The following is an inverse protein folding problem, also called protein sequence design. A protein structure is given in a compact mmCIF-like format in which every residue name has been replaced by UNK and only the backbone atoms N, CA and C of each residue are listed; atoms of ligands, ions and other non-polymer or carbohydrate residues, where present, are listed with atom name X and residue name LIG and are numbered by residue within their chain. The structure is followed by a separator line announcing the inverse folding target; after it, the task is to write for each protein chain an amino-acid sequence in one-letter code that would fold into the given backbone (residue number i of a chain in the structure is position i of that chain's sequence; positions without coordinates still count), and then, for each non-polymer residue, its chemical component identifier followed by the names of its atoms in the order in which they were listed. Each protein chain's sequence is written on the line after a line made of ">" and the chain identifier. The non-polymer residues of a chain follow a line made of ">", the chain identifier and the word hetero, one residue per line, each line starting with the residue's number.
data_IF_218408686414
#
_entry.id   IF_218408686414
#
_cell.length_a   1.000
_cell.length_b   1.000
_cell.length_c   1.000
_cell.angle_alpha   90.00
_cell.angle_beta   90.00
_cell.angle_gamma   90.00
#
_symmetry.space_group_name_H-M   'P 1'
#
loop_
_entity.id
_entity.type
_entity.pdbx_description
1 polymer ?
#
# COMPACT_ATOMS: atom_id res chain seq x y z
N UNK A 1 -7.66 9.92 20.32
CA UNK A 1 -8.96 10.33 19.23
C UNK A 1 -8.21 10.98 17.99
N UNK A 2 -8.12 10.53 17.25
CA UNK A 2 -7.47 10.65 15.78
C UNK A 2 -8.21 10.86 14.86
N UNK A 3 -8.58 11.83 14.19
CA UNK A 3 -9.39 12.57 13.37
C UNK A 3 -9.83 11.65 12.13
N UNK A 4 -11.00 11.23 11.76
CA UNK A 4 -11.13 10.73 10.25
C UNK A 4 -11.40 11.92 8.87
N UNK A 5 -10.43 12.52 8.73
CA UNK A 5 -10.83 13.74 7.82
C UNK A 5 -9.07 14.27 7.05
N UNK A 6 -8.73 13.06 6.62
CA UNK A 6 -7.72 13.40 5.44
C UNK A 6 -7.79 12.21 3.80
N UNK A 7 -8.94 12.57 3.01
CA UNK A 7 -9.14 11.93 1.99
C UNK A 7 -7.88 12.67 1.19
N UNK A 8 -6.42 12.09 1.44
CA UNK A 8 -5.19 12.40 0.65
C UNK A 8 -4.88 11.34 -0.02
N UNK A 9 -5.34 12.12 -1.25
CA UNK A 9 -4.10 11.04 -2.55
C UNK A 9 -2.95 10.95 -2.06
N UNK A 10 -2.55 10.08 -1.93
CA UNK A 10 -1.47 9.99 -1.30
C UNK A 10 -0.62 9.94 -2.45
N UNK A 11 0.56 10.56 -2.39
CA UNK A 11 1.98 11.04 -3.79
C UNK A 11 2.41 9.62 -4.14
N UNK A 12 2.64 9.86 -5.55
CA UNK A 12 3.11 8.59 -6.32
C UNK A 12 4.44 7.94 -6.01
N UNK A 13 4.83 6.49 -5.85
CA UNK A 13 5.38 6.15 -4.98
C UNK A 13 6.73 6.21 -5.78
N UNK A 14 7.66 6.83 -5.47
CA UNK A 14 9.15 6.97 -6.52
C UNK A 14 10.04 5.82 -7.15
N UNK A 15 10.07 5.86 -8.29
CA UNK A 15 11.43 4.77 -8.83
C UNK A 15 12.05 4.15 -8.14
N UNK A 16 12.89 4.85 -7.15
CA UNK A 16 14.19 4.29 -5.66
C UNK A 16 13.43 3.37 -5.19
N UNK A 17 14.72 2.48 -4.91
CA UNK A 17 15.00 0.76 -4.39
C UNK A 17 14.47 1.02 -2.79
N UNK A 18 15.15 1.95 -1.80
CA UNK A 18 15.15 2.13 -0.93
C UNK A 18 14.68 3.49 0.01
N UNK A 19 13.57 3.57 0.69
CA UNK A 19 13.02 4.78 1.47
C UNK A 19 13.60 4.54 2.54
N UNK A 20 14.02 5.59 3.13
CA UNK A 20 13.91 6.63 4.87
C UNK A 20 12.53 6.32 5.44
N UNK A 21 12.81 6.18 6.83
CA UNK A 21 11.53 6.32 7.86
C UNK A 21 10.85 7.52 7.24
N UNK A 22 11.96 8.73 7.04
CA UNK A 22 11.23 10.36 6.75
C UNK A 22 10.30 10.13 5.34
N UNK A 23 11.08 9.79 4.55
CA UNK A 23 9.98 9.63 3.56
C UNK A 23 9.23 8.84 3.23
N UNK A 24 9.25 7.57 4.26
CA UNK A 24 7.88 6.62 4.08
C UNK A 24 6.32 7.39 4.88
N UNK A 25 7.03 8.04 5.70
CA UNK A 25 6.05 8.99 6.43
C UNK A 25 5.44 10.08 5.69
N UNK A 26 6.24 10.71 4.72
CA UNK A 26 5.57 11.85 3.75
C UNK A 26 4.80 10.94 2.71
N UNK A 27 5.37 9.84 2.27
CA UNK A 27 4.58 8.90 1.55
C UNK A 27 3.67 7.81 1.69
N UNK A 28 3.39 8.16 2.86
CA UNK A 28 1.91 7.15 3.67
C UNK A 28 1.46 8.40 4.53
N UNK A 29 1.74 9.48 5.20
CA UNK A 29 0.71 10.68 5.31
C UNK A 29 0.67 9.73 7.17
N UNK A 30 2.22 8.91 7.30
CA UNK A 30 1.62 8.38 8.67
C UNK A 30 3.24 8.59 9.46
N UNK A 31 2.93 9.21 10.72
CA UNK A 31 4.07 9.41 11.49
C UNK A 31 5.13 8.51 11.86
N UNK A 32 6.17 8.78 11.78
CA UNK A 32 7.28 7.93 11.79
C UNK A 32 7.63 6.89 13.20
N UNK A 33 6.80 7.23 14.16
CA UNK A 33 6.60 6.26 15.51
C UNK A 33 5.57 5.63 15.33
N UNK A 34 4.37 5.81 14.56
CA UNK A 34 3.79 4.67 14.36
C UNK A 34 3.91 4.05 13.65
N UNK A 35 5.00 4.23 12.44
CA UNK A 35 5.21 3.49 11.33
C UNK A 35 5.94 2.28 12.28
N UNK A 36 7.34 2.86 13.57
CA UNK A 36 7.86 1.91 14.11
C UNK A 36 6.94 1.01 15.04
N UNK A 37 5.86 1.46 15.69
CA UNK A 37 4.93 0.63 16.25
C UNK A 37 4.78 -0.33 15.16
N UNK A 38 3.92 0.15 14.19
CA UNK A 38 3.35 -1.03 12.72
C UNK A 38 4.39 -2.63 12.65
N UNK A 39 5.84 -2.03 12.63
CA UNK A 39 7.11 -2.54 12.43
C UNK A 39 7.41 -3.81 13.28
N UNK A 40 6.13 -3.76 14.58
CA UNK A 40 6.49 -4.65 15.53
C UNK A 40 5.14 -5.69 15.45
N UNK A 41 4.20 -5.20 14.82
CA UNK A 41 2.81 -5.32 14.63
C UNK A 41 2.54 -6.24 14.24
N UNK A 42 3.10 -5.69 12.67
CA UNK A 42 2.63 -6.22 11.00
C UNK A 42 3.85 -7.15 10.83
N UNK A 43 4.10 -8.61 10.87
CA UNK A 43 5.05 -9.11 10.15
C UNK A 43 5.98 -9.32 8.77
N UNK A 44 4.81 -9.18 8.05
CA UNK A 44 4.79 -8.72 6.38
C UNK A 44 5.57 -6.76 6.51
N UNK A 45 5.75 -6.26 7.44
CA UNK A 45 6.31 -5.11 7.24
C UNK A 45 7.67 -5.19 8.13
N UNK A 46 8.48 -5.82 7.24
CA UNK A 46 10.01 -6.14 8.03
C UNK A 46 11.25 -5.35 7.01
N UNK A 47 11.23 -3.49 7.36
CA UNK A 47 12.22 -2.93 7.07
C UNK A 47 13.30 -3.46 7.02
N UNK A 48 14.48 -3.69 5.99
CA UNK A 48 16.37 -3.64 6.31
C UNK A 48 16.73 -3.08 7.37
N UNK A 49 17.39 -3.86 8.52
CA UNK A 49 18.10 -2.60 9.46
C UNK A 49 19.25 -2.75 8.72
N UNK A 50 20.12 -1.60 8.74
CA UNK A 50 21.87 -1.82 7.84
C UNK A 50 22.29 -1.03 9.40
N UNK A 51 23.67 -0.98 9.30
CA UNK A 51 24.61 0.21 10.12
C UNK A 51 23.75 1.30 10.65
N UNK A 52 24.27 1.58 12.05
CA UNK A 52 23.79 2.38 12.77
C UNK A 52 22.23 2.36 13.09
N UNK A 53 21.25 0.83 13.12
CA UNK A 53 19.92 0.81 13.28
C UNK A 53 19.16 1.44 12.32
N UNK A 54 19.75 1.99 11.34
CA UNK A 54 18.60 2.82 10.38
C UNK A 54 17.91 1.59 9.56
N UNK A 55 16.77 2.03 9.18
CA UNK A 55 15.87 1.14 8.87
C UNK A 55 15.29 1.87 7.08
N UNK A 56 16.02 0.85 6.06
CA UNK A 56 15.14 0.99 4.77
C UNK A 56 14.16 0.09 4.42
N UNK A 57 13.12 0.84 4.12
CA UNK A 57 11.87 0.61 3.12
C UNK A 57 12.19 0.14 1.93
N UNK A 58 11.64 -0.96 1.10
CA UNK A 58 11.37 -0.96 -0.34
C UNK A 58 9.86 -0.85 -0.75
N UNK A 59 9.87 -0.84 -1.58
CA UNK A 59 8.42 -0.13 -2.75
C UNK A 59 7.23 -1.19 -2.31
N UNK A 60 7.62 -2.60 -1.62
CA UNK A 60 6.60 -3.29 -1.39
C UNK A 60 6.20 -3.23 0.41
N UNK A 61 7.50 -2.59 1.09
CA UNK A 61 6.65 -2.00 2.19
C UNK A 61 6.21 -0.72 2.49
N UNK A 62 6.35 -0.08 1.46
CA UNK A 62 5.51 0.91 1.50
C UNK A 62 4.00 0.76 1.19
N UNK A 63 3.86 -0.26 0.07
CA UNK A 63 2.30 -0.33 -0.28
C UNK A 63 1.66 -1.00 1.29
N UNK A 64 2.60 -2.31 1.50
CA UNK A 64 2.19 -2.57 2.86
C UNK A 64 1.27 -1.82 3.68
N UNK A 65 2.58 -0.44 3.84
CA UNK A 65 2.05 0.84 5.23
C UNK A 65 1.08 1.46 4.17
N UNK A 66 0.27 1.64 2.95
CA UNK A 66 -0.60 2.47 2.21
C UNK A 66 -1.82 1.32 2.93
N UNK A 67 -1.99 -0.03 2.73
CA UNK A 67 -2.71 -1.05 3.02
C UNK A 67 -2.88 -1.64 4.37
N UNK A 68 -2.13 -1.18 5.51
CA UNK A 68 -2.39 -0.85 6.46
C UNK A 68 -3.20 0.44 6.86
N UNK A 69 -2.65 1.48 6.37
CA UNK A 69 -3.86 2.58 6.62
C UNK A 69 -5.00 2.34 6.41
N UNK A 70 -5.28 1.91 5.07
CA UNK A 70 -6.73 2.20 4.58
C UNK A 70 -7.59 1.08 5.48
N UNK A 71 -6.83 0.30 5.89
CA UNK A 71 -7.98 -0.80 6.90
C UNK A 71 -7.86 -0.37 7.78
N UNK A 72 -6.92 0.23 8.53
CA UNK A 72 -7.08 1.22 9.91
C UNK A 72 -8.21 2.66 10.13
N UNK A 73 -7.86 3.43 8.80
CA UNK A 73 -8.12 4.86 8.70
C UNK A 73 -9.62 4.78 8.55
N UNK A 74 -9.50 4.24 6.96
CA UNK A 74 -10.61 3.75 5.68
C UNK A 74 -11.84 3.00 6.34
N UNK A 75 -11.51 1.87 6.23
CA UNK A 75 -12.13 1.21 7.03
C UNK A 75 -12.32 0.67 8.84
N UNK A 76 -11.74 1.53 9.25
CA UNK A 76 -12.15 1.68 10.84
C UNK A 76 -11.89 -0.04 11.25
N UNK A 77 -10.79 -0.93 10.50
CA UNK A 77 -10.40 -2.21 11.10
C UNK A 77 -9.82 -1.69 12.93
N UNK A 78 -9.82 -2.88 13.80
CA UNK A 78 -8.32 -2.49 14.62
C UNK A 78 -7.23 -3.57 14.38
N UNK A 79 -5.71 -3.08 15.10
CA UNK A 79 -5.10 -3.82 14.69
C UNK A 79 -5.10 -4.88 14.40
N UNK A 80 -5.86 -5.86 15.31
CA UNK A 80 -5.72 -7.46 15.49
C UNK A 80 -6.58 -7.90 14.07
N UNK A 81 -7.29 -6.84 13.30
CA UNK A 81 -8.28 -7.66 12.50
C UNK A 81 -7.80 -7.12 11.04
N UNK A 82 -7.06 -5.91 11.04
CA UNK A 82 -6.18 -5.67 9.70
C UNK A 82 -4.53 -6.73 9.91
N UNK A 83 -4.33 -7.10 10.80
CA UNK A 83 -2.95 -8.37 10.70
C UNK A 83 -3.95 -9.59 10.48
N UNK A 84 -4.85 -9.81 10.63
CA UNK A 84 -5.80 -11.29 10.30
C UNK A 84 -6.13 -10.94 8.73
N UNK A 85 -6.35 -9.93 8.49
CA UNK A 85 -7.08 -9.45 6.95
C UNK A 85 -5.82 -9.57 5.97
N UNK A 86 -4.70 -9.05 6.65
CA UNK A 86 -3.37 -8.95 5.88
C UNK A 86 -2.64 -10.26 5.73
N UNK A 87 -2.86 -11.38 6.95
CA UNK A 87 -2.53 -12.43 7.14
C UNK A 87 -3.28 -13.83 5.75
N UNK A 88 -4.39 -13.20 5.71
CA UNK A 88 -5.45 -14.23 5.28
C UNK A 88 -4.88 -14.33 3.58
N UNK A 89 -4.81 -15.68 3.13
CA UNK A 89 -4.88 -15.98 1.61
C UNK A 89 -5.54 -15.27 0.79
N UNK A 90 -6.76 -15.04 0.78
CA UNK A 90 -8.19 -13.35 0.53
C UNK A 90 -7.26 -12.60 -0.34
N UNK A 91 -5.79 -12.10 0.39
CA UNK A 91 -5.53 -10.82 -0.59
C UNK A 91 -4.68 -11.26 -1.42
N UNK A 92 -3.95 -12.50 -1.50
CA UNK A 92 -3.54 -12.64 -3.00
C UNK A 92 -4.39 -13.25 -4.15
N UNK A 93 -5.57 -13.95 -3.76
CA UNK A 93 -6.52 -14.00 -4.63
C UNK A 93 -7.35 -12.75 -4.75
N UNK A 94 -7.21 -11.76 -4.58
CA UNK A 94 -8.55 -11.13 -4.67
C UNK A 94 -7.22 -9.91 -5.75
N UNK A 95 -5.40 -10.16 -5.39
CA UNK A 95 -4.71 -9.32 -6.36
C UNK A 95 -4.63 -10.12 -7.81
N UNK A 96 -4.83 -11.13 -7.76
CA UNK A 96 -5.07 -12.53 -8.72
C UNK A 96 -6.03 -11.87 -9.84
N UNK A 97 -7.41 -11.77 -9.08
CA UNK A 97 -8.61 -11.52 -9.92
C UNK A 97 -8.48 -9.97 -10.30
N UNK A 98 -8.15 -8.96 -9.65
CA UNK A 98 -8.24 -7.95 -9.93
C UNK A 98 -7.20 -7.47 -11.19
N UNK A 99 -5.98 -7.81 -11.00
CA UNK A 99 -4.74 -7.96 -12.07
C UNK A 99 -5.93 -8.33 -13.87
N UNK A 100 -6.11 -9.70 -13.38
CA UNK A 100 -7.06 -10.19 -14.62
C UNK A 100 -8.46 -8.86 -15.19
N UNK A 101 -9.00 -8.78 -13.82
CA UNK A 101 -9.96 -7.58 -14.80
C UNK A 101 -9.34 -6.12 -15.08
N UNK A 102 -8.43 -5.61 -14.80
CA UNK A 102 -7.68 -4.48 -15.49
C UNK A 102 -6.97 -5.39 -16.62
N UNK A 103 -6.60 -5.93 -16.48
CA UNK A 103 -6.27 -6.79 -17.98
C UNK A 103 -7.24 -6.60 -19.01
N UNK A 104 -8.16 -7.27 -18.94
CA UNK A 104 -9.61 -7.18 -19.78
C UNK A 104 -10.02 -6.17 -19.99
N UNK A 105 -10.28 -5.17 -18.99
CA UNK A 105 -10.33 -3.58 -19.15
C UNK A 105 -9.16 -2.84 -20.37
N UNK A 106 -8.22 -3.44 -20.15
CA UNK A 106 -7.43 -2.26 -21.09
C UNK A 106 -7.64 -2.95 -22.51
N UNK A 107 -8.04 -4.28 -22.55
CA UNK A 107 -8.59 -4.93 -23.92
C UNK A 107 -9.36 -4.09 -24.37
N UNK A 108 -10.61 -4.24 -23.44
CA UNK A 108 -11.94 -3.90 -23.92
C UNK A 108 -11.47 -2.11 -24.41
N UNK A 109 -11.17 -1.74 -24.01
CA UNK A 109 -10.34 0.33 -24.10
C UNK A 109 -9.83 0.15 -25.68
N UNK A 110 -8.93 -0.96 -25.54
CA UNK A 110 -8.39 -0.88 -27.03
C UNK A 110 -8.71 -0.98 -27.87
N UNK A 111 -10.40 -1.93 -27.85
CA UNK A 111 -10.96 -2.43 -28.93
C UNK A 111 -11.65 -1.05 -29.29
N UNK A 112 -12.20 -0.60 -28.47
CA UNK A 112 -13.14 0.52 -28.37
C UNK A 112 -12.50 1.97 -29.56
N UNK A 113 -11.22 1.75 -29.13
CA UNK A 113 -10.38 2.76 -29.84
C UNK A 113 -10.40 2.57 -31.62
N UNK A 114 -9.97 0.93 -31.81
CA UNK A 114 -10.00 0.24 -32.78
C UNK A 114 -11.08 0.94 -33.75
N UNK A 115 -12.58 0.64 -33.03
CA UNK A 115 -13.79 0.96 -34.27
C UNK A 115 -13.43 2.18 -34.00
N UNK A 116 -13.34 3.23 -33.30
CA UNK A 116 -13.58 4.61 -33.49
C UNK A 116 -12.47 5.64 -34.38
N UNK A 117 -11.48 4.69 -34.44
CA UNK A 117 -10.60 5.36 -35.31
C UNK A 117 -10.49 4.49 -36.72
N UNK A 118 -11.00 3.71 -36.38
CA UNK A 118 -11.55 3.33 -38.12
C UNK A 118 -13.40 3.06 -38.35
N UNK A 119 -13.64 4.07 -38.69
CA UNK A 119 -15.57 4.18 -38.91
C UNK A 119 -15.84 3.60 -40.11
#
# INVERSE_FOLDING_TARGET
>A
MLEPSHNDELPPIPGKRYFTIGEVSELCSVKAHVLRYWEQEFTQLAPVKRRGNRRYYQRQDVLTIRQIRSLLYDQGYTIGGAKQKLSSSDAKEDSSQYKQLIRQMIIELEQVLEVLNHP
#
